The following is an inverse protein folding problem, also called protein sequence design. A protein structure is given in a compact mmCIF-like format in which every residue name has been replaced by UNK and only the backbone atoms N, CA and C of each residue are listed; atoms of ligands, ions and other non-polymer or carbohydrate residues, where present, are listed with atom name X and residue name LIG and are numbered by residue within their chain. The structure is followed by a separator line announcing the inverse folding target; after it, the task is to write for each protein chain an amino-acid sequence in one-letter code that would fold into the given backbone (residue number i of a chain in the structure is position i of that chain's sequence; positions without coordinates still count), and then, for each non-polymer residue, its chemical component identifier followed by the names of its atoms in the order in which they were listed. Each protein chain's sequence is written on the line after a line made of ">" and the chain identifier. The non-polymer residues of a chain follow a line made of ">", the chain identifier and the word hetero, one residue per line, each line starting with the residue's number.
data_IF_249528097663
#
_entry.id   IF_249528097663
#
_cell.length_a   1.000
_cell.length_b   1.000
_cell.length_c   1.000
_cell.angle_alpha   90.00
_cell.angle_beta   90.00
_cell.angle_gamma   90.00
#
_symmetry.space_group_name_H-M   'P 1'
#
loop_
_entity.id
_entity.type
_entity.pdbx_description
1 polymer ?
#
# COMPACT_ATOMS: atom_id res chain seq x y z
N UNK A 1 -53.68 42.07 6.58
CA UNK A 1 -52.52 40.75 6.77
C UNK A 1 -53.80 39.99 7.09
N UNK A 2 -54.08 39.29 6.04
CA UNK A 2 -55.42 38.04 6.18
C UNK A 2 -54.83 36.71 6.95
N UNK A 3 -55.85 36.38 8.28
CA UNK A 3 -55.13 35.28 9.16
C UNK A 3 -55.61 33.97 8.63
N UNK A 4 -54.56 33.53 8.72
CA UNK A 4 -54.73 31.89 8.15
C UNK A 4 -54.96 31.23 8.87
N UNK A 5 -56.21 30.25 8.51
CA UNK A 5 -56.86 29.21 8.77
C UNK A 5 -56.44 28.63 9.98
N UNK A 6 -57.20 28.15 11.49
CA UNK A 6 -56.52 27.37 12.21
C UNK A 6 -55.88 26.27 12.10
N UNK A 7 -56.76 25.38 10.89
CA UNK A 7 -56.34 24.52 10.11
C UNK A 7 -54.61 24.26 9.94
N UNK A 8 -54.05 25.41 9.35
CA UNK A 8 -52.57 25.44 8.57
C UNK A 8 -52.19 25.69 9.63
N UNK A 9 -52.06 25.92 10.84
CA UNK A 9 -51.61 26.24 12.23
C UNK A 9 -51.25 24.81 12.82
N UNK A 10 -52.22 24.20 12.58
CA UNK A 10 -52.50 22.60 13.40
C UNK A 10 -51.57 21.70 12.62
N UNK A 11 -51.50 22.10 11.22
CA UNK A 11 -50.82 21.37 10.21
C UNK A 11 -49.69 21.33 10.27
N UNK A 12 -49.13 23.03 10.54
CA UNK A 12 -47.92 23.10 10.68
C UNK A 12 -46.97 22.40 11.71
N UNK A 13 -48.00 22.52 12.75
CA UNK A 13 -47.64 21.99 14.55
C UNK A 13 -47.49 20.54 14.35
N UNK A 14 -47.95 19.78 13.40
CA UNK A 14 -48.06 18.15 13.43
C UNK A 14 -46.95 18.36 12.63
N UNK A 15 -46.56 18.55 10.72
CA UNK A 15 -45.14 18.27 11.01
C UNK A 15 -44.26 19.10 11.36
N UNK A 16 -44.12 20.12 12.19
CA UNK A 16 -43.14 20.05 12.67
C UNK A 16 -43.13 19.31 13.91
N UNK A 17 -43.32 18.89 14.84
CA UNK A 17 -43.66 17.77 16.04
C UNK A 17 -42.67 16.45 15.11
N UNK A 18 -43.75 15.75 13.96
CA UNK A 18 -42.91 14.52 13.27
C UNK A 18 -41.30 15.10 12.68
N UNK A 19 -40.87 15.62 12.45
CA UNK A 19 -40.04 16.33 12.08
C UNK A 19 -38.61 15.71 13.24
N UNK A 20 -38.82 16.54 14.20
CA UNK A 20 -38.48 16.47 15.62
C UNK A 20 -38.45 15.27 16.31
N UNK A 21 -39.37 14.32 15.93
CA UNK A 21 -39.28 13.02 16.31
C UNK A 21 -38.31 12.10 15.36
N UNK A 22 -38.68 12.20 14.23
CA UNK A 22 -37.89 11.35 13.02
C UNK A 22 -36.63 11.77 13.00
N UNK A 23 -35.76 13.32 13.38
CA UNK A 23 -34.56 13.71 13.91
C UNK A 23 -34.27 13.07 14.70
N UNK A 24 -34.89 13.57 16.21
CA UNK A 24 -34.28 12.69 17.25
C UNK A 24 -34.03 11.07 17.21
N UNK A 25 -34.85 10.56 16.60
CA UNK A 25 -34.74 8.97 16.23
C UNK A 25 -33.29 8.54 15.32
N UNK A 26 -33.24 9.12 14.34
CA UNK A 26 -32.16 9.50 13.62
C UNK A 26 -30.72 9.67 14.38
N UNK A 27 -30.74 10.77 14.98
CA UNK A 27 -29.57 10.85 16.03
C UNK A 27 -29.11 9.96 17.19
N UNK A 28 -30.22 9.43 17.75
CA UNK A 28 -30.44 8.40 18.75
C UNK A 28 -29.85 7.31 18.11
N UNK A 29 -30.26 6.72 16.76
CA UNK A 29 -29.68 5.38 15.94
C UNK A 29 -27.80 6.06 15.75
N UNK A 30 -27.75 7.13 15.21
CA UNK A 30 -26.12 7.51 14.74
C UNK A 30 -25.54 7.42 16.10
N UNK A 31 -25.95 7.35 17.42
CA UNK A 31 -25.36 7.37 18.62
C UNK A 31 -25.01 6.47 19.23
N UNK A 32 -26.04 4.80 19.11
CA UNK A 32 -25.92 3.60 18.86
C UNK A 32 -24.31 2.95 18.67
N UNK A 33 -24.68 3.86 17.16
CA UNK A 33 -24.05 2.93 16.18
C UNK A 33 -22.71 3.50 16.50
N UNK A 34 -21.87 4.92 17.01
CA UNK A 34 -20.70 5.08 17.26
C UNK A 34 -20.41 4.54 18.34
N UNK A 35 -21.49 4.72 19.37
CA UNK A 35 -20.89 3.69 20.74
C UNK A 35 -20.30 2.76 20.54
N UNK A 36 -21.17 1.61 19.50
CA UNK A 36 -20.81 0.20 19.60
C UNK A 36 -19.36 0.06 18.25
N UNK A 37 -19.27 0.98 17.93
CA UNK A 37 -17.71 1.34 17.07
C UNK A 37 -16.81 1.69 17.98
N UNK A 38 -16.75 2.48 19.14
CA UNK A 38 -15.83 2.77 19.85
C UNK A 38 -15.65 1.44 20.97
N UNK A 39 -16.70 1.18 21.67
CA UNK A 39 -17.13 0.15 22.29
C UNK A 39 -16.10 -1.14 21.14
N UNK A 40 -15.99 -1.45 20.09
CA UNK A 40 -15.65 -2.50 19.23
C UNK A 40 -13.79 -1.91 19.27
N UNK A 41 -13.30 -0.60 19.05
CA UNK A 41 -12.30 -0.13 18.68
C UNK A 41 -11.61 -0.35 20.35
N UNK A 42 -12.12 -0.10 21.46
CA UNK A 42 -11.62 -0.18 22.73
C UNK A 42 -11.40 -1.92 23.07
N UNK A 43 -12.27 -2.68 22.39
CA UNK A 43 -12.33 -3.59 22.91
C UNK A 43 -11.22 -4.44 22.32
N UNK A 44 -10.91 -4.02 20.88
CA UNK A 44 -9.68 -4.70 20.36
C UNK A 44 -8.60 -4.90 20.81
N UNK A 45 -7.80 -5.57 21.27
CA UNK A 45 -6.67 -6.00 21.47
C UNK A 45 -5.94 -4.76 20.40
N UNK A 46 -4.85 -4.19 20.61
CA UNK A 46 -3.83 -3.41 19.50
C UNK A 46 -3.45 -4.20 19.37
N UNK A 47 -3.05 -4.73 18.19
CA UNK A 47 -2.58 -6.02 17.26
C UNK A 47 -1.13 -6.43 17.62
N UNK A 48 -0.92 -6.08 19.08
CA UNK A 48 0.65 -6.56 19.73
C UNK A 48 0.33 -7.88 19.49
N UNK A 49 -0.77 -8.61 19.43
CA UNK A 49 -0.51 -10.10 20.11
C UNK A 49 -0.24 -11.19 19.21
N UNK A 50 -0.17 -10.53 17.45
CA UNK A 50 0.41 -10.81 16.47
C UNK A 50 2.24 -10.86 16.86
N UNK A 51 2.89 -9.93 17.25
CA UNK A 51 4.39 -10.19 17.24
C UNK A 51 4.70 -11.38 18.21
N UNK A 52 4.37 -11.79 18.88
CA UNK A 52 4.74 -12.46 19.72
C UNK A 52 4.66 -14.22 19.02
N UNK A 53 3.60 -14.22 18.49
CA UNK A 53 3.09 -15.36 17.23
C UNK A 53 4.35 -15.38 16.05
N UNK A 54 4.36 -14.29 15.62
CA UNK A 54 4.82 -14.13 14.65
C UNK A 54 6.55 -14.27 14.52
N UNK A 55 7.16 -14.09 16.06
CA UNK A 55 8.23 -13.79 16.35
C UNK A 55 8.71 -15.40 16.77
N UNK A 56 7.40 -16.18 16.87
CA UNK A 56 7.59 -17.68 17.29
C UNK A 56 7.79 -18.20 15.41
N UNK A 57 6.82 -17.50 14.69
CA UNK A 57 7.15 -18.37 13.36
C UNK A 57 7.84 -18.16 12.67
N UNK A 58 8.58 -17.06 12.97
CA UNK A 58 10.09 -16.19 11.99
C UNK A 58 10.72 -16.41 12.25
N UNK A 59 11.74 -17.07 13.39
CA UNK A 59 12.85 -17.58 13.11
C UNK A 59 12.99 -18.86 12.49
N UNK A 60 12.17 -19.13 11.71
CA UNK A 60 12.70 -20.07 10.61
C UNK A 60 11.58 -19.66 9.19
N UNK A 61 11.33 -18.60 9.43
CA UNK A 61 10.52 -17.98 8.09
C UNK A 61 11.56 -18.05 6.39
N UNK A 62 10.78 -18.63 5.59
CA UNK A 62 12.17 -18.75 4.25
C UNK A 62 11.99 -17.13 4.11
N UNK A 63 13.46 -17.42 3.03
CA UNK A 63 13.99 -15.67 2.05
C UNK A 63 12.88 -15.27 1.45
N UNK A 64 12.65 -14.18 1.00
CA UNK A 64 11.20 -13.94 0.12
C UNK A 64 12.11 -12.50 -0.56
N UNK A 65 11.90 -12.94 -1.62
CA UNK A 65 11.74 -11.62 -3.21
C UNK A 65 10.93 -10.97 -2.89
N UNK A 66 10.56 -9.70 -3.13
CA UNK A 66 9.71 -8.68 -3.68
C UNK A 66 9.84 -8.02 -4.90
N UNK A 67 9.17 -8.46 -6.16
CA UNK A 67 9.51 -7.71 -7.29
C UNK A 67 8.10 -6.68 -7.75
N UNK A 68 8.90 -5.31 -7.72
CA UNK A 68 7.75 -4.30 -7.67
C UNK A 68 8.13 -3.77 -8.98
N UNK A 69 7.11 -4.39 -10.23
CA UNK A 69 7.15 -3.14 -11.26
C UNK A 69 6.34 -2.13 -11.08
N UNK A 70 7.25 -0.97 -11.55
CA UNK A 70 7.33 0.53 -11.63
C UNK A 70 7.08 1.48 -12.94
N UNK A 71 5.94 1.68 -13.52
CA UNK A 71 5.64 2.34 -14.83
C UNK A 71 5.09 3.99 -14.48
N UNK A 72 5.90 4.88 -14.86
CA UNK A 72 5.33 6.25 -14.74
C UNK A 72 4.90 6.55 -13.55
N UNK A 73 5.47 6.00 -11.77
CA UNK A 73 5.05 6.02 -10.55
C UNK A 73 6.13 6.91 -9.78
N UNK A 74 6.56 8.30 -10.29
CA UNK A 74 7.78 9.12 -9.66
C UNK A 74 6.82 10.06 -8.56
N UNK A 75 5.36 9.98 -8.19
CA UNK A 75 4.44 10.70 -7.24
C UNK A 75 4.69 9.84 -5.63
N UNK A 76 4.82 8.44 -5.90
CA UNK A 76 4.14 7.09 -5.10
C UNK A 76 5.21 6.54 -4.72
N UNK A 77 6.16 6.11 -6.21
CA UNK A 77 7.24 5.21 -5.59
C UNK A 77 7.82 5.34 -4.54
N UNK A 78 8.11 6.28 -3.77
CA UNK A 78 9.40 6.45 -2.99
C UNK A 78 8.85 5.88 -1.22
N UNK A 79 7.14 6.35 -1.60
CA UNK A 79 6.39 6.01 -0.18
C UNK A 79 6.42 4.91 -0.26
N UNK A 80 5.76 4.51 -0.99
CA UNK A 80 5.48 2.87 -1.31
C UNK A 80 7.00 1.41 -0.78
N UNK A 81 7.74 2.50 -1.36
CA UNK A 81 8.93 1.32 -1.21
C UNK A 81 9.54 2.00 0.22
N UNK A 82 9.39 2.96 0.81
CA UNK A 82 9.61 3.46 2.20
C UNK A 82 9.45 2.48 2.92
N UNK A 83 7.53 2.21 2.93
CA UNK A 83 6.88 1.63 3.26
C UNK A 83 7.06 -0.11 3.07
N UNK A 84 7.47 -0.32 2.06
CA UNK A 84 7.90 -2.19 1.68
C UNK A 84 9.08 -1.98 2.72
N UNK A 85 10.22 -1.41 2.18
CA UNK A 85 11.75 -1.36 3.32
C UNK A 85 11.22 -1.07 4.62
N UNK A 86 9.98 -0.99 5.35
CA UNK A 86 9.79 -0.86 6.80
C UNK A 86 9.49 -2.43 7.33
N UNK A 87 9.14 -3.06 6.82
CA UNK A 87 8.66 -4.24 6.71
C UNK A 87 9.54 -5.09 8.43
N UNK A 88 9.06 -5.71 9.06
CA UNK A 88 9.55 -6.52 10.12
C UNK A 88 9.95 -8.32 9.81
N UNK A 89 10.36 -8.06 8.43
CA UNK A 89 10.76 -9.69 7.85
C UNK A 89 12.37 -10.03 8.47
N UNK A 90 12.53 -11.21 8.14
CA UNK A 90 14.08 -11.53 8.97
C UNK A 90 15.19 -11.32 7.59
N UNK A 91 14.50 -11.98 6.60
CA UNK A 91 15.20 -11.91 5.25
C UNK A 91 14.23 -11.59 4.18
N UNK A 92 14.77 -10.65 3.45
CA UNK A 92 13.82 -10.18 1.98
C UNK A 92 14.38 -9.17 1.68
N UNK A 93 14.45 -9.32 0.26
CA UNK A 93 14.51 -8.67 -0.69
C UNK A 93 14.13 -7.62 -1.68
N UNK A 94 14.50 -6.35 -2.09
CA UNK A 94 12.92 -5.68 -2.77
C UNK A 94 13.89 -5.66 -4.34
N UNK A 95 13.27 -5.89 -5.05
CA UNK A 95 13.92 -6.04 -6.60
C UNK A 95 12.81 -4.94 -7.57
N UNK A 96 13.18 -3.86 -7.61
CA UNK A 96 11.86 -3.01 -8.16
C UNK A 96 12.34 -2.83 -10.05
N UNK A 97 11.29 -3.34 -10.63
CA UNK A 97 11.71 -2.97 -11.99
C UNK A 97 10.99 -1.68 -12.79
N UNK A 98 12.12 -1.01 -12.85
CA UNK A 98 11.49 0.34 -13.73
C UNK A 98 11.28 0.07 -15.23
N UNK A 99 9.95 -0.14 -15.89
CA UNK A 99 9.44 -0.72 -16.65
C UNK A 99 9.65 0.72 -18.16
N UNK A 100 10.59 0.95 -18.13
CA UNK A 100 11.17 2.37 -19.12
C UNK A 100 9.97 3.29 -19.01
N UNK A 101 9.82 3.86 -17.59
CA UNK A 101 9.18 4.52 -17.21
C UNK A 101 9.77 6.25 -18.01
N UNK A 102 8.70 6.89 -18.12
CA UNK A 102 8.67 8.29 -19.59
C UNK A 102 9.06 9.69 -18.56
N UNK A 103 8.81 9.19 -17.17
CA UNK A 103 8.44 10.15 -15.90
C UNK A 103 9.74 10.37 -14.73
N UNK A 104 10.04 11.43 -14.27
CA UNK A 104 11.19 10.87 -13.14
C UNK A 104 10.98 10.14 -12.50
N UNK A 105 10.33 8.87 -12.53
CA UNK A 105 10.43 7.49 -11.59
C UNK A 105 11.85 7.10 -11.02
N UNK A 106 12.72 6.78 -12.11
CA UNK A 106 13.79 6.45 -11.97
C UNK A 106 15.15 7.42 -11.19
N UNK A 107 15.21 8.16 -11.66
CA UNK A 107 15.46 9.83 -10.79
C UNK A 107 15.23 10.17 -9.35
N UNK A 108 13.59 9.46 -9.16
CA UNK A 108 13.10 10.01 -7.36
C UNK A 108 13.86 8.56 -6.78
N UNK A 109 13.77 7.25 -7.51
CA UNK A 109 14.49 6.12 -6.84
C UNK A 109 15.91 6.42 -6.42
N UNK A 110 16.82 6.90 -7.64
CA UNK A 110 18.39 7.07 -7.54
C UNK A 110 18.51 8.20 -6.51
N UNK A 111 17.56 9.60 -6.33
CA UNK A 111 17.92 10.42 -5.49
C UNK A 111 17.35 9.76 -3.98
N UNK A 112 16.15 9.15 -3.88
CA UNK A 112 16.05 8.81 -2.21
C UNK A 112 16.54 7.75 -1.98
N UNK A 113 17.09 7.14 -2.29
CA UNK A 113 17.49 5.51 -2.17
C UNK A 113 19.25 5.69 -2.27
N UNK A 114 19.60 6.32 -3.00
CA UNK A 114 20.97 6.60 -3.14
C UNK A 114 21.64 5.68 -4.22
N UNK A 115 21.31 5.65 -5.27
CA UNK A 115 21.42 4.16 -6.30
C UNK A 115 23.00 4.46 -6.38
N UNK A 116 23.19 3.18 -7.22
CA UNK A 116 24.76 3.43 -7.79
C UNK A 116 24.45 2.19 -9.00
N UNK A 117 25.49 2.54 -9.87
CA UNK A 117 25.14 1.15 -10.90
C UNK A 117 26.34 -0.03 -10.71
N UNK A 118 25.26 -1.26 -11.07
CA UNK A 118 26.03 -2.30 -10.10
C UNK A 118 25.63 -3.56 -11.76
N UNK A 119 27.27 -4.41 -11.93
CA UNK A 119 26.57 -5.58 -12.75
C UNK A 119 25.08 -6.13 -12.60
N UNK A 120 25.05 -6.97 -13.72
CA UNK A 120 23.78 -7.58 -13.94
C UNK A 120 23.80 -8.96 -12.97
N UNK A 121 23.28 -9.19 -11.80
CA UNK A 121 23.97 -10.67 -11.21
C UNK A 121 23.43 -11.70 -12.04
N UNK A 122 22.12 -11.63 -12.15
CA UNK A 122 21.71 -13.20 -12.62
C UNK A 122 20.75 -12.31 -14.05
N UNK A 123 20.51 -13.04 -15.66
CA UNK A 123 19.83 -12.84 -16.19
C UNK A 123 18.67 -13.78 -16.66
N UNK A 124 17.85 -13.56 -16.64
CA UNK A 124 16.42 -13.93 -16.47
C UNK A 124 16.44 -15.03 -17.72
N UNK A 125 15.79 -16.29 -17.43
CA UNK A 125 15.38 -17.31 -18.57
C UNK A 125 14.34 -16.95 -19.92
N UNK A 126 13.26 -16.80 -18.67
CA UNK A 126 12.09 -16.13 -19.32
C UNK A 126 12.14 -14.66 -20.48
N UNK A 127 11.49 -14.52 -21.58
CA UNK A 127 11.30 -13.82 -22.53
C UNK A 127 11.20 -12.29 -22.16
N UNK A 128 11.83 -12.01 -21.86
CA UNK A 128 12.18 -10.00 -21.54
C UNK A 128 12.72 -9.21 -22.74
N UNK A 129 12.29 -7.69 -22.50
CA UNK A 129 12.79 -6.97 -22.87
C UNK A 129 14.12 -6.25 -22.57
N UNK A 130 14.82 -5.94 -23.14
CA UNK A 130 16.50 -5.67 -22.58
C UNK A 130 16.77 -4.85 -21.40
N UNK A 131 17.04 -5.82 -20.33
CA UNK A 131 17.96 -4.24 -19.33
C UNK A 131 18.54 -3.40 -19.76
N UNK A 132 18.53 -2.10 -19.46
CA UNK A 132 19.21 -1.30 -19.47
C UNK A 132 20.41 -1.07 -18.27
N UNK A 133 19.99 -1.00 -17.18
CA UNK A 133 21.26 -1.78 -16.44
C UNK A 133 20.13 -1.79 -14.79
N UNK A 134 21.51 -2.15 -14.10
CA UNK A 134 21.01 -2.58 -12.50
C UNK A 134 21.91 -1.39 -11.56
N UNK A 135 20.94 -1.06 -10.60
CA UNK A 135 21.36 -0.23 -9.66
C UNK A 135 21.22 -0.81 -8.07
N UNK A 136 22.05 -0.73 -7.86
CA UNK A 136 22.05 -0.90 -5.88
C UNK A 136 21.99 -0.04 -5.02
N UNK A 137 20.98 0.13 -3.97
CA UNK A 137 21.06 1.06 -3.02
C UNK A 137 22.24 1.19 -2.01
N UNK A 138 22.93 2.02 -1.87
CA UNK A 138 24.30 1.98 -0.69
C UNK A 138 23.11 2.56 0.50
N UNK A 139 22.31 3.19 0.70
CA UNK A 139 21.19 3.15 1.85
C UNK A 139 20.67 2.16 2.14
N UNK A 140 20.27 1.21 1.60
CA UNK A 140 19.99 -0.25 1.53
C UNK A 140 20.10 -1.48 1.58
N UNK A 141 20.87 -2.26 1.88
CA UNK A 141 21.38 -3.37 1.10
C UNK A 141 20.39 -4.66 0.34
N UNK A 142 19.52 -4.62 0.89
CA UNK A 142 18.22 -5.52 0.31
C UNK A 142 17.91 -4.67 -0.71
N UNK A 143 17.76 -3.69 -1.55
CA UNK A 143 17.44 -3.18 -2.02
C UNK A 143 18.19 -3.15 -3.77
N UNK A 144 17.39 -3.40 -4.91
CA UNK A 144 17.99 -3.28 -5.81
C UNK A 144 17.02 -2.78 -6.91
N UNK A 145 17.60 -2.12 -8.06
CA UNK A 145 16.72 -1.45 -9.05
C UNK A 145 16.88 -1.93 -10.58
N UNK A 146 16.35 -2.70 -11.13
CA UNK A 146 16.30 -2.83 -12.63
C UNK A 146 15.31 -1.82 -14.00
N UNK A 147 16.40 -1.33 -14.76
CA UNK A 147 16.04 -0.56 -15.52
C UNK A 147 15.50 -0.92 -16.73
N UNK A 148 14.87 -1.23 -17.66
CA UNK A 148 14.75 -1.97 -18.96
C UNK A 148 13.79 -1.00 -20.07
N UNK A 149 13.95 -1.85 -21.35
CA UNK A 149 12.80 -1.10 -22.18
C UNK A 149 11.60 -1.47 -21.90
N UNK A 150 10.49 -0.75 -22.07
CA UNK A 150 8.95 -0.65 -21.56
C UNK A 150 8.73 -1.71 -22.48
N UNK A 151 7.52 -2.80 -22.24
CA UNK A 151 7.06 -4.00 -22.74
C UNK A 151 6.13 -4.48 -22.08
N UNK A 152 5.65 -3.70 -20.12
CA UNK A 152 4.44 -3.98 -19.58
C UNK A 152 4.78 -4.82 -18.47
N UNK A 153 3.40 -4.99 -17.65
CA UNK A 153 3.96 -5.17 -15.88
C UNK A 153 4.64 -6.80 -16.27
N UNK A 154 3.96 -7.68 -17.36
CA UNK A 154 4.37 -9.14 -17.32
C UNK A 154 5.75 -9.33 -17.57
N UNK A 155 6.12 -9.09 -18.41
CA UNK A 155 7.71 -9.02 -18.92
C UNK A 155 8.37 -8.10 -17.59
N UNK A 156 8.28 -6.98 -17.26
CA UNK A 156 9.21 -6.27 -16.13
C UNK A 156 8.92 -7.48 -15.00
N UNK A 157 7.88 -8.51 -14.46
CA UNK A 157 8.34 -9.59 -13.83
C UNK A 157 9.01 -10.45 -13.94
N UNK A 158 8.83 -10.66 -15.44
CA UNK A 158 10.05 -12.11 -16.19
C UNK A 158 11.25 -11.15 -15.97
N UNK A 159 11.70 -10.30 -16.40
CA UNK A 159 13.03 -9.17 -15.96
C UNK A 159 13.49 -9.38 -14.85
N UNK A 160 12.64 -8.91 -13.63
CA UNK A 160 12.71 -8.62 -12.04
C UNK A 160 12.92 -9.97 -11.64
N UNK A 161 12.48 -11.54 -12.08
CA UNK A 161 12.78 -13.06 -11.56
C UNK A 161 14.31 -13.26 -11.70
N UNK A 162 14.82 -12.34 -12.37
CA UNK A 162 16.10 -12.65 -13.11
C UNK A 162 17.28 -12.19 -11.63
N UNK A 163 16.34 -11.33 -10.83
CA UNK A 163 17.57 -10.80 -9.37
C UNK A 163 16.93 -11.01 -8.25
N UNK A 164 15.98 -12.03 -8.55
CA UNK A 164 15.29 -13.08 -7.69
C UNK A 164 16.34 -13.95 -6.77
N UNK A 165 16.99 -13.84 -5.56
CA UNK A 165 18.15 -15.12 -4.85
C UNK A 165 17.57 -15.61 -4.24
N UNK A 166 16.26 -15.78 -3.60
CA UNK A 166 15.65 -16.59 -2.42
C UNK A 166 14.74 -17.49 -3.17
N UNK A 167 13.90 -18.44 -2.22
CA UNK A 167 13.04 -19.69 -2.87
C UNK A 167 11.68 -19.19 -3.46
N UNK A 168 11.31 -18.12 -2.16
CA UNK A 168 10.47 -17.23 -2.49
C UNK A 168 10.20 -16.18 -2.94
N UNK A 169 9.17 -15.81 -3.77
CA UNK A 169 8.86 -14.31 -4.34
C UNK A 169 7.61 -14.15 -4.26
N UNK A 170 7.41 -12.83 -4.23
CA UNK A 170 6.12 -12.26 -4.49
C UNK A 170 5.94 -11.16 -5.39
N UNK A 171 5.00 -10.59 -6.61
CA UNK A 171 4.76 -9.09 -7.12
C UNK A 171 3.85 -8.22 -6.03
N UNK A 172 4.43 -7.20 -6.12
CA UNK A 172 3.85 -5.96 -5.11
C UNK A 172 3.68 -5.08 -6.05
N UNK A 173 2.50 -4.22 -6.12
CA UNK A 173 2.42 -3.08 -7.39
C UNK A 173 2.66 -1.82 -6.50
N UNK A 174 3.73 -1.00 -7.64
CA UNK A 174 4.45 -0.13 -7.04
C UNK A 174 3.41 1.50 -6.81
N UNK A 175 2.28 1.10 -6.44
CA UNK A 175 1.33 1.98 -6.08
C UNK A 175 0.57 1.42 -4.81
N UNK A 176 1.14 -0.03 -3.94
CA UNK A 176 0.57 -0.48 -3.05
C UNK A 176 1.07 0.16 -1.59
N UNK A 177 0.16 0.21 -0.90
CA UNK A 177 0.61 0.59 0.16
C UNK A 177 0.52 -0.76 1.15
N UNK A 178 1.95 -0.93 1.82
CA UNK A 178 1.87 -2.06 2.76
C UNK A 178 2.09 -1.31 4.40
N UNK A 179 0.93 -2.28 5.21
CA UNK A 179 0.96 -1.36 6.61
C UNK A 179 2.11 -2.16 7.14
N UNK A 180 3.14 -1.21 7.66
CA UNK A 180 4.15 -1.76 8.32
C UNK A 180 3.88 -2.72 9.99
N UNK A 181 4.47 -3.72 9.90
CA UNK A 181 4.29 -4.98 11.26
C UNK A 181 4.72 -3.78 12.36
N UNK A 182 3.44 -2.90 13.04
CA UNK A 182 3.63 -1.73 13.57
C UNK A 182 2.15 -1.97 14.74
#
# INVERSE_FOLDING_TARGET
>A
MIPFPPFFDLLAQTTAVLVIVVSMAQNLLYLVLLLTAVSVMLGRPRVHQSRALWNGLVDGAPPVSVIVPAYNEAETIADSLRSLLALEYPDFRVVVVNDGSTDATLDVLMREFGLEPAPLEHVSTLPHAPARGLYRSTRHANLVVLDKVNSGKADALNAGLGQVTTELFCAVDADSLIEADG
#
